data_IF_424625925091
#
_entry.id   IF_424625925091
#
_cell.length_a   1.000
_cell.length_b   1.000
_cell.length_c   1.000
_cell.angle_alpha   90.00
_cell.angle_beta   90.00
_cell.angle_gamma   90.00
#
_symmetry.space_group_name_H-M   'P 1'
#
loop_
_entity.id
_entity.type
_entity.pdbx_description
1 polymer ?
#
# COMPACT_ATOMS: atom_id res chain seq x y z
N UNK A 1 17.11 9.47 -15.33
CA UNK A 1 16.86 8.45 -15.93
C UNK A 1 16.18 8.75 -16.88
N UNK A 2 15.62 10.28 -17.26
CA UNK A 2 14.38 10.37 -18.58
C UNK A 2 12.99 10.41 -18.18
N UNK A 3 12.83 10.41 -16.97
CA UNK A 3 11.52 10.14 -16.92
C UNK A 3 10.77 11.77 -16.85
N UNK A 4 9.75 11.47 -18.27
CA UNK A 4 9.05 12.76 -18.36
C UNK A 4 7.58 12.32 -17.41
N UNK A 5 6.66 13.77 -17.71
CA UNK A 5 5.37 13.17 -17.35
C UNK A 5 4.57 12.40 -17.92
N UNK A 6 3.58 11.63 -17.16
CA UNK A 6 2.90 10.66 -18.44
C UNK A 6 3.63 9.23 -18.54
N UNK A 7 5.07 8.85 -18.08
CA UNK A 7 5.68 7.75 -18.16
C UNK A 7 5.25 7.33 -17.00
N UNK A 8 5.56 5.57 -17.16
CA UNK A 8 4.85 4.99 -16.07
C UNK A 8 6.08 4.62 -15.10
N UNK A 9 6.37 4.48 -13.72
CA UNK A 9 7.30 3.91 -13.29
C UNK A 9 6.55 2.81 -12.01
N UNK A 10 6.95 1.42 -12.37
CA UNK A 10 6.32 0.69 -11.51
C UNK A 10 7.19 0.15 -10.10
N UNK A 11 6.49 0.21 -9.11
CA UNK A 11 7.29 -0.43 -7.95
C UNK A 11 6.85 -1.66 -7.01
N UNK A 12 7.45 -2.21 -7.10
CA UNK A 12 7.40 -3.75 -6.51
C UNK A 12 7.87 -4.16 -4.69
N UNK A 13 7.46 -3.47 -3.93
CA UNK A 13 7.67 -3.39 -2.31
C UNK A 13 6.88 -3.89 -1.50
N UNK A 14 7.00 -4.73 -0.85
CA UNK A 14 6.43 -4.72 0.77
C UNK A 14 6.22 -3.21 1.32
N UNK A 15 5.02 -3.09 2.46
CA UNK A 15 4.69 -1.91 3.36
C UNK A 15 6.37 -1.02 3.95
N UNK A 16 7.27 -0.76 2.83
CA UNK A 16 8.33 0.26 3.50
C UNK A 16 8.99 1.55 2.93
N UNK A 17 8.83 2.23 3.63
CA UNK A 17 9.84 3.90 3.52
C UNK A 17 10.05 3.98 1.84
N UNK A 18 10.63 3.00 1.98
CA UNK A 18 10.99 3.09 0.25
C UNK A 18 10.09 2.84 -0.93
N UNK A 19 9.30 2.41 -0.96
CA UNK A 19 8.03 2.26 -1.58
C UNK A 19 7.27 4.02 -1.10
N UNK A 20 7.06 4.39 -0.47
CA UNK A 20 6.25 5.77 0.06
C UNK A 20 7.67 6.91 -0.53
N UNK A 21 8.90 6.44 -0.64
CA UNK A 21 9.46 7.86 -1.33
C UNK A 21 9.38 7.94 -2.95
N UNK A 22 9.43 6.34 -3.11
CA UNK A 22 9.93 6.14 -4.76
C UNK A 22 7.95 6.23 -5.56
N UNK A 23 7.07 6.21 -4.52
CA UNK A 23 5.64 6.87 -4.72
C UNK A 23 5.56 8.13 -5.15
N UNK A 24 5.55 9.07 -4.06
CA UNK A 24 5.93 10.00 -3.94
C UNK A 24 6.76 11.06 -5.02
N UNK A 25 7.74 10.53 -4.97
CA UNK A 25 8.82 10.94 -5.77
C UNK A 25 8.40 10.61 -7.58
N UNK A 26 7.93 9.52 -7.88
CA UNK A 26 7.40 9.34 -9.41
C UNK A 26 6.07 10.50 -9.36
N UNK A 27 4.86 10.14 -8.04
CA UNK A 27 4.32 11.55 -8.81
C UNK A 27 5.09 12.78 -9.14
N UNK A 28 5.25 12.97 -7.95
CA UNK A 28 6.16 14.63 -8.05
C UNK A 28 6.77 15.04 -9.67
N UNK A 29 7.32 13.69 -10.58
CA UNK A 29 8.32 14.13 -11.33
C UNK A 29 6.99 14.01 -12.14
N UNK A 30 5.47 14.04 -12.01
CA UNK A 30 4.62 13.76 -12.94
C UNK A 30 4.47 12.57 -13.53
N UNK A 31 4.97 11.52 -13.25
CA UNK A 31 4.72 10.27 -13.82
C UNK A 31 3.68 9.23 -12.85
N UNK A 32 3.44 8.35 -13.72
CA UNK A 32 2.11 7.58 -13.41
C UNK A 32 2.78 6.09 -12.49
N UNK A 33 2.43 5.85 -11.39
CA UNK A 33 2.80 5.02 -10.52
C UNK A 33 2.28 3.66 -10.50
N UNK A 34 2.72 2.31 -10.77
CA UNK A 34 2.45 1.03 -11.07
C UNK A 34 2.58 0.51 -9.99
N UNK A 35 1.83 0.26 -8.83
CA UNK A 35 2.23 -0.31 -7.77
C UNK A 35 1.82 -2.05 -8.13
N UNK A 36 2.86 -2.58 -7.63
CA UNK A 36 2.91 -4.21 -7.89
C UNK A 36 2.93 -5.13 -7.01
N UNK A 37 2.03 -5.56 -6.66
CA UNK A 37 2.00 -7.18 -5.81
C UNK A 37 3.43 -8.05 -6.06
N UNK A 38 3.99 -7.88 -4.38
CA UNK A 38 5.27 -8.20 -3.90
C UNK A 38 5.14 -9.78 -4.56
N UNK A 39 4.04 -10.84 -4.41
CA UNK A 39 4.06 -11.86 -4.44
C UNK A 39 3.81 -12.36 -5.64
N UNK A 40 3.89 -11.64 -6.91
CA UNK A 40 3.84 -12.13 -8.26
C UNK A 40 5.27 -12.63 -8.49
N UNK A 41 5.02 -13.33 -9.65
CA UNK A 41 6.22 -14.17 -9.74
C UNK A 41 6.70 -13.51 -11.50
N UNK A 42 8.31 -13.28 -11.44
CA UNK A 42 8.87 -12.65 -13.36
C UNK A 42 7.56 -12.78 -14.15
N UNK A 43 7.31 -13.71 -14.81
CA UNK A 43 6.28 -13.49 -16.19
C UNK A 43 4.83 -12.90 -15.88
N UNK A 44 4.69 -12.75 -14.85
CA UNK A 44 3.01 -12.14 -14.41
C UNK A 44 3.91 -10.45 -14.24
N UNK A 45 5.06 -10.26 -13.82
CA UNK A 45 5.51 -8.80 -13.54
C UNK A 45 6.05 -8.22 -14.99
N UNK A 46 6.84 -9.15 -15.58
CA UNK A 46 7.51 -8.83 -17.05
C UNK A 46 6.02 -8.32 -18.16
N UNK A 47 4.67 -8.74 -17.97
CA UNK A 47 3.07 -9.16 -18.40
C UNK A 47 2.84 -7.46 -18.07
N UNK A 48 2.97 -7.27 -17.04
CA UNK A 48 2.32 -5.81 -16.30
C UNK A 48 3.18 -4.84 -16.62
N UNK A 49 4.86 -4.56 -16.66
CA UNK A 49 5.97 -3.96 -17.17
C UNK A 49 5.54 -3.85 -18.70
N UNK A 50 5.40 -4.26 -19.50
CA UNK A 50 5.03 -4.50 -21.08
C UNK A 50 3.71 -3.58 -21.45
N UNK A 51 2.62 -4.29 -20.47
CA UNK A 51 1.47 -3.55 -21.00
C UNK A 51 0.99 -2.02 -20.75
N UNK A 52 2.16 -1.94 -18.95
CA UNK A 52 1.60 -0.19 -19.03
C UNK A 52 2.97 0.67 -19.79
N UNK A 53 3.92 -0.13 -20.34
CA UNK A 53 4.94 0.13 -20.77
C UNK A 53 6.08 1.33 -20.16
N UNK A 54 6.14 0.35 -18.78
CA UNK A 54 6.92 1.09 -17.48
C UNK A 54 8.35 1.50 -17.70
N UNK A 55 8.98 2.37 -17.48
CA UNK A 55 10.18 2.77 -17.73
C UNK A 55 11.19 2.76 -16.94
N UNK A 56 10.57 2.49 -15.57
CA UNK A 56 11.27 2.49 -14.39
C UNK A 56 10.72 1.44 -13.62
N UNK A 57 11.49 0.57 -13.09
CA UNK A 57 11.15 -0.50 -11.97
C UNK A 57 12.08 -0.40 -10.83
N UNK A 58 11.08 -0.05 -9.69
CA UNK A 58 11.43 -0.26 -8.37
C UNK A 58 11.37 -1.44 -7.42
N UNK A 59 12.35 -1.96 -6.88
CA UNK A 59 11.83 -3.10 -6.01
C UNK A 59 12.64 -3.19 -4.79
N UNK A 60 12.59 -3.72 -3.73
CA UNK A 60 12.63 -4.28 -2.44
C UNK A 60 13.95 -4.93 -2.84
N UNK A 61 14.93 -5.38 -2.02
CA UNK A 61 16.37 -6.39 -2.45
C UNK A 61 15.99 -7.85 -2.07
N UNK A 62 14.97 -7.98 -1.17
CA UNK A 62 14.31 -9.59 -0.87
C UNK A 62 13.33 -9.76 -1.87
N UNK A 63 13.24 -8.83 -3.30
CA UNK A 63 12.56 -9.40 -4.37
C UNK A 63 13.64 -9.39 -5.60
N UNK A 64 14.66 -9.53 -5.43
CA UNK A 64 16.00 -9.58 -6.57
C UNK A 64 15.88 -10.55 -7.38
N UNK A 65 15.26 -11.74 -6.92
CA UNK A 65 15.38 -13.26 -7.48
C UNK A 65 14.29 -12.65 -8.81
N UNK A 66 13.40 -12.19 -8.32
CA UNK A 66 12.45 -11.83 -9.45
C UNK A 66 12.65 -10.94 -10.38
N UNK A 67 13.30 -9.82 -9.99
CA UNK A 67 13.45 -8.50 -10.76
C UNK A 67 14.48 -9.16 -11.71
N UNK A 68 15.65 -9.75 -11.59
CA UNK A 68 16.66 -10.47 -12.35
C UNK A 68 16.07 -11.62 -13.52
N UNK A 69 14.80 -12.00 -13.21
CA UNK A 69 14.35 -12.76 -14.05
C UNK A 69 13.40 -12.18 -15.06
N UNK A 70 13.45 -10.89 -14.46
CA UNK A 70 12.46 -9.65 -15.57
C UNK A 70 12.87 -9.38 -16.97
N UNK A 71 12.24 -9.47 -18.15
CA UNK A 71 13.01 -9.63 -19.62
C UNK A 71 12.38 -8.35 -20.00
N UNK A 72 11.26 -7.59 -19.90
CA UNK A 72 11.11 -6.35 -20.11
C UNK A 72 12.08 -5.15 -19.91
N UNK A 73 12.45 -4.43 -20.82
CA UNK A 73 13.72 -3.40 -20.97
C UNK A 73 13.33 -1.98 -20.15
N UNK A 74 13.11 -2.14 -18.52
CA UNK A 74 13.26 -0.73 -17.63
C UNK A 74 14.34 -1.15 -16.88
N UNK A 75 14.89 0.75 -16.36
CA UNK A 75 15.82 0.65 -15.39
C UNK A 75 15.38 0.62 -13.88
N UNK A 76 16.45 -0.66 -13.92
CA UNK A 76 15.77 -1.57 -12.40
C UNK A 76 16.70 -0.22 -11.46
N UNK A 77 16.09 0.24 -10.32
CA UNK A 77 16.85 0.11 -8.96
C UNK A 77 16.27 -0.16 -7.59
N UNK A 78 17.17 -0.94 -7.02
CA UNK A 78 16.68 -1.26 -5.53
C UNK A 78 16.59 -0.49 -4.30
N UNK A 79 15.55 -0.63 -3.72
CA UNK A 79 14.88 0.46 -2.89
C UNK A 79 15.72 0.72 -1.56
N UNK A 80 16.30 -0.55 -0.85
CA UNK A 80 16.63 -0.85 0.55
C UNK A 80 17.90 -1.91 0.62
N UNK A 81 18.45 -2.20 -0.45
CA UNK A 81 20.00 -2.97 -0.49
C UNK A 81 20.77 -2.62 -1.57
N UNK A 82 21.86 -2.83 -1.87
CA UNK A 82 23.06 -3.17 -2.85
C UNK A 82 22.23 -4.83 -3.53
N UNK A 83 22.24 -4.52 -4.67
CA UNK A 83 21.96 -5.47 -5.40
C UNK A 83 22.95 -5.30 -6.91
N UNK A 84 23.08 -6.38 -7.27
CA UNK A 84 24.50 -6.27 -8.02
C UNK A 84 23.69 -5.90 -9.61
N UNK A 85 24.27 -5.01 -10.39
CA UNK A 85 24.02 -4.59 -11.63
C UNK A 85 22.85 -3.40 -11.33
N UNK A 86 22.07 -3.17 -10.11
CA UNK A 86 21.58 -2.65 -9.78
C UNK A 86 21.57 -0.91 -9.40
N UNK A 87 20.71 -0.22 -9.22
CA UNK A 87 21.61 1.29 -8.51
C UNK A 87 20.27 1.12 -7.17
N UNK A 88 21.36 1.55 -6.44
CA UNK A 88 20.10 1.76 -4.95
C UNK A 88 19.30 3.08 -4.99
N UNK A 89 18.31 3.19 -4.12
CA UNK A 89 17.56 4.68 -3.87
C UNK A 89 18.06 5.55 -3.55
N UNK A 90 19.06 4.70 -2.29
CA UNK A 90 19.67 6.38 -1.55
C UNK A 90 20.82 6.65 -2.41
N UNK A 91 21.62 5.97 -3.17
CA UNK A 91 22.77 6.32 -3.85
C UNK A 91 22.36 7.23 -4.83
N UNK A 92 20.74 6.96 -5.44
CA UNK A 92 20.47 8.06 -6.32
C UNK A 92 20.10 9.15 -5.76
N UNK A 93 19.47 9.61 -4.34
CA UNK A 93 19.27 10.13 -3.52
C UNK A 93 20.21 11.16 -3.64
N UNK A 94 21.01 10.65 -3.07
CA UNK A 94 22.52 11.75 -2.46
C UNK A 94 23.27 12.10 -3.81
N UNK A 95 23.15 11.92 -4.73
CA UNK A 95 23.61 12.41 -6.38
C UNK A 95 22.35 13.41 -6.70
N UNK A 96 21.40 13.22 -6.40
CA UNK A 96 20.24 14.40 -7.33
C UNK A 96 20.31 15.17 -6.92
N UNK A 97 19.99 16.43 -8.39
CA UNK A 97 19.93 18.03 -8.45
C UNK A 97 18.88 18.31 -7.82
N UNK A 98 18.90 19.67 -7.34
CA UNK A 98 17.40 20.22 -7.16
C UNK A 98 16.33 20.10 -7.78
N UNK A 99 15.24 19.62 -7.06
CA UNK A 99 14.04 19.26 -8.16
C UNK A 99 12.86 20.12 -7.47
N UNK A 100 12.03 20.41 -8.66
CA UNK A 100 10.94 21.16 -8.94
C UNK A 100 9.78 20.11 -9.10
N UNK A 101 8.91 19.90 -8.01
CA UNK A 101 7.99 19.30 -8.40
C UNK A 101 7.11 19.57 -10.28
N UNK A 102 6.69 18.57 -10.70
CA UNK A 102 5.66 18.88 -12.01
C UNK A 102 4.21 18.93 -11.98
N UNK A 103 4.17 20.34 -12.17
CA UNK A 103 2.59 20.45 -12.20
C UNK A 103 1.59 19.60 -13.12
N UNK A 104 0.43 18.58 -12.63
CA UNK A 104 -0.50 17.54 -13.18
C UNK A 104 -1.68 18.33 -13.13
N UNK A 105 -2.75 18.18 -13.63
CA UNK A 105 -4.00 18.19 -13.74
C UNK A 105 -4.96 17.15 -12.82
N UNK A 106 -5.74 17.51 -12.32
CA UNK A 106 -6.33 16.41 -11.16
C UNK A 106 -7.27 15.45 -11.97
N UNK A 107 -7.35 15.23 -13.12
CA UNK A 107 -7.96 14.43 -14.31
C UNK A 107 -6.78 13.61 -15.27
N UNK A 108 -5.49 14.18 -15.19
CA UNK A 108 -4.26 13.29 -15.27
C UNK A 108 -3.93 11.83 -14.96
N UNK A 109 -3.39 10.82 -15.45
CA UNK A 109 -3.01 9.82 -15.20
C UNK A 109 -1.78 10.11 -13.83
N UNK A 110 -2.55 9.34 -12.98
CA UNK A 110 -1.34 9.34 -11.70
C UNK A 110 -1.31 7.98 -10.96
N UNK A 111 -2.02 6.86 -11.44
CA UNK A 111 -1.74 5.06 -10.93
C UNK A 111 -2.35 4.14 -12.04
N UNK A 112 -1.94 3.21 -11.55
CA UNK A 112 -2.48 2.39 -12.72
C UNK A 112 -2.35 0.69 -11.72
N UNK A 113 -3.32 0.70 -11.28
CA UNK A 113 -3.88 -0.58 -10.18
C UNK A 113 -4.27 -1.53 -10.79
N UNK A 114 -3.26 -3.20 -10.84
CA UNK A 114 -3.42 -4.28 -11.22
C UNK A 114 -4.39 -5.40 -10.67
N UNK A 115 -5.46 -5.34 -11.44
CA UNK A 115 -6.31 -6.50 -10.94
C UNK A 115 -6.58 -7.91 -11.65
N UNK A 116 -6.46 -8.77 -10.51
CA UNK A 116 -6.35 -10.64 -11.38
C UNK A 116 -7.38 -10.46 -12.60
N UNK A 117 -8.12 -10.01 -12.68
CA UNK A 117 -8.93 -9.85 -14.05
C UNK A 117 -9.96 -11.26 -14.46
N UNK A 118 -11.14 -11.40 -14.45
CA UNK A 118 -11.99 -12.35 -14.59
C UNK A 118 -11.54 -13.52 -15.89
N UNK A 119 -10.56 -12.58 -16.56
CA UNK A 119 -10.44 -13.06 -17.73
C UNK A 119 -9.05 -13.78 -18.16
N UNK A 120 -8.35 -13.86 -16.94
CA UNK A 120 -6.95 -14.62 -17.36
C UNK A 120 -5.92 -13.86 -17.34
N UNK A 121 -5.74 -12.71 -17.34
CA UNK A 121 -5.07 -11.36 -17.94
C UNK A 121 -5.01 -10.41 -16.73
N UNK A 122 -4.30 -10.04 -16.11
CA UNK A 122 -4.33 -8.60 -15.56
C UNK A 122 -4.78 -8.07 -15.84
N UNK A 123 -5.79 -6.52 -15.68
CA UNK A 123 -6.31 -5.16 -16.13
C UNK A 123 -5.64 -3.97 -14.96
N UNK A 124 -5.00 -3.31 -15.93
CA UNK A 124 -4.98 -2.03 -15.22
C UNK A 124 -6.11 -1.03 -15.21
N UNK A 125 -6.24 -0.50 -13.67
CA UNK A 125 -7.35 0.41 -13.33
C UNK A 125 -6.67 1.70 -13.43
N UNK A 126 -6.69 2.74 -14.15
CA UNK A 126 -6.05 3.82 -14.30
C UNK A 126 -6.95 4.67 -13.43
N UNK A 127 -5.90 5.67 -12.32
CA UNK A 127 -6.62 6.30 -11.38
C UNK A 127 -6.17 7.83 -11.93
N UNK A 128 -6.70 9.01 -11.27
CA UNK A 128 -6.11 9.89 -11.67
C UNK A 128 -6.12 11.11 -9.83
N UNK A 129 -5.39 12.03 -9.79
CA UNK A 129 -4.72 12.62 -8.77
C UNK A 129 -6.23 13.00 -7.69
N UNK A 130 -7.51 13.08 -8.48
CA UNK A 130 -8.28 13.90 -8.21
C UNK A 130 -9.54 12.42 -7.34
N UNK A 131 -9.49 11.23 -8.57
CA UNK A 131 -10.73 10.14 -7.73
C UNK A 131 -9.55 9.53 -6.37
N UNK A 132 -8.50 9.66 -6.62
CA UNK A 132 -7.40 8.87 -5.15
C UNK A 132 -7.38 9.95 -4.24
N UNK A 133 -7.32 11.23 -4.27
CA UNK A 133 -8.06 12.18 -3.15
C UNK A 133 -9.20 11.92 -2.20
N UNK A 134 -10.16 11.89 -3.61
CA UNK A 134 -11.41 11.56 -3.15
C UNK A 134 -12.27 10.67 -2.26
N UNK A 135 -11.34 9.35 -2.90
CA UNK A 135 -11.24 7.69 -2.03
C UNK A 135 -10.44 8.54 -0.93
N UNK A 136 -9.52 8.81 -0.47
CA UNK A 136 -9.00 8.94 0.74
C UNK A 136 -9.69 9.94 1.63
N UNK A 137 -10.22 10.65 1.11
CA UNK A 137 -10.87 11.79 1.97
C UNK A 137 -11.96 11.11 2.59
N UNK A 138 -12.95 10.34 1.99
CA UNK A 138 -14.38 9.63 2.00
C UNK A 138 -14.05 8.75 2.92
N UNK A 139 -12.79 7.83 2.67
CA UNK A 139 -12.36 6.75 3.61
C UNK A 139 -12.41 7.84 5.31
N UNK A 140 -11.29 8.59 5.09
CA UNK A 140 -11.29 9.43 6.25
C UNK A 140 -12.50 9.94 7.04
N UNK A 141 -13.25 10.70 6.18
CA UNK A 141 -14.54 10.86 6.46
C UNK A 141 -15.55 9.72 7.43
N UNK A 142 -15.45 8.71 7.14
CA UNK A 142 -16.26 7.47 7.08
C UNK A 142 -15.97 7.52 8.64
N UNK A 143 -14.72 7.60 9.37
CA UNK A 143 -14.65 6.81 10.80
C UNK A 143 -13.69 7.96 11.62
N UNK A 144 -14.41 8.92 10.87
CA UNK A 144 -13.70 11.04 11.17
C UNK A 144 -12.39 10.73 11.77
N UNK A 145 -11.88 10.36 10.52
CA UNK A 145 -10.02 10.23 11.06
C UNK A 145 -9.83 11.60 11.01
N UNK A 146 -8.22 12.22 12.07
CA UNK A 146 -8.15 13.16 12.12
C UNK A 146 -6.23 13.15 12.25
N UNK A 147 -5.68 14.43 12.37
CA UNK A 147 -4.03 14.70 12.48
C UNK A 147 -3.81 13.85 13.85
N UNK A 148 -4.54 13.62 14.57
CA UNK A 148 -3.76 13.00 15.54
C UNK A 148 -3.61 11.27 15.80
N UNK A 149 -4.58 10.94 14.63
CA UNK A 149 -4.75 9.30 14.39
C UNK A 149 -2.74 8.66 13.45
N UNK A 150 -3.31 7.60 14.60
CA UNK A 150 -2.03 6.70 13.94
C UNK A 150 -2.45 5.41 12.98
N UNK A 151 -2.33 5.89 11.89
CA UNK A 151 -2.97 4.20 10.92
C UNK A 151 -1.92 3.29 10.94
N UNK A 152 -2.76 2.25 11.52
CA UNK A 152 -1.51 0.76 11.12
C UNK A 152 -2.16 0.17 9.84
N UNK A 153 -0.40 0.26 8.78
CA UNK A 153 -0.70 -0.18 7.59
C UNK A 153 0.13 -1.88 7.55
N UNK A 154 -0.43 -2.39 7.97
CA UNK A 154 -0.17 -4.16 7.84
C UNK A 154 -0.71 -5.04 6.85
N UNK A 155 -1.79 -4.13 5.90
CA UNK A 155 -2.42 -4.89 4.53
C UNK A 155 -1.13 -4.14 3.36
N UNK A 156 -1.06 -5.39 2.70
CA UNK A 156 0.09 -4.65 1.58
C UNK A 156 -0.57 -2.92 0.76
N UNK A 157 0.46 -2.50 1.04
CA UNK A 157 0.56 -1.01 0.15
C UNK A 157 -0.07 -0.80 -0.85
N UNK A 158 0.39 -1.76 -2.07
CA UNK A 158 0.60 -1.95 -3.37
C UNK A 158 -1.34 -2.01 -4.18
N UNK A 159 -1.89 -2.18 -3.16
CA UNK A 159 -3.20 -2.50 -2.78
C UNK A 159 -4.33 -1.36 -2.85
N UNK A 160 -5.33 -1.35 -3.87
CA UNK A 160 -6.53 0.39 -3.87
C UNK A 160 -6.68 0.57 -2.52
N UNK A 161 -7.40 -0.44 -1.77
CA UNK A 161 -7.95 -0.23 -0.36
C UNK A 161 -7.05 0.38 0.26
N UNK A 162 -6.03 0.19 0.91
CA UNK A 162 -4.87 -0.22 1.50
C UNK A 162 -4.25 1.83 1.41
N UNK A 163 -3.44 1.54 0.01
CA UNK A 163 -3.34 3.12 -0.45
C UNK A 163 -4.21 4.02 -0.87
N UNK A 164 -5.46 4.08 -1.43
CA UNK A 164 -5.88 4.97 -1.70
C UNK A 164 -7.02 5.33 -0.64
N UNK A 165 -7.73 4.39 -0.15
CA UNK A 165 -8.50 5.09 0.86
C UNK A 165 -8.39 5.43 2.22
N UNK A 166 -6.91 4.91 2.61
CA UNK A 166 -6.99 4.50 4.00
C UNK A 166 -5.19 5.29 4.02
N UNK A 167 -4.29 5.03 3.44
CA UNK A 167 -2.65 5.62 3.42
C UNK A 167 -3.34 7.36 2.95
N UNK A 168 -3.61 7.10 1.70
CA UNK A 168 -3.68 8.69 1.10
C UNK A 168 -4.61 9.47 2.59
N UNK A 169 -5.90 8.92 2.76
CA UNK A 169 -6.56 9.76 3.80
C UNK A 169 -5.89 9.54 4.97
N UNK A 170 -5.37 9.48 5.28
CA UNK A 170 -4.23 9.62 6.76
C UNK A 170 -2.95 10.64 6.38
N UNK A 171 -2.21 10.65 4.86
CA UNK A 171 -1.54 11.20 4.65
C UNK A 171 -2.12 13.17 4.05
N UNK A 172 -3.24 12.92 3.87
CA UNK A 172 -3.92 13.96 2.85
C UNK A 172 -4.69 15.05 4.77
N UNK A 173 -4.27 14.56 5.65
CA UNK A 173 -5.10 14.87 7.16
C UNK A 173 -3.52 15.03 8.09
N UNK A 174 -2.55 14.78 7.49
CA UNK A 174 -1.40 14.69 8.63
C UNK A 174 -0.72 13.65 9.51
N UNK A 175 -2.54 12.44 9.60
CA UNK A 175 -2.01 11.37 10.42
C UNK A 175 -0.41 10.58 10.31
N UNK A 176 -0.60 9.93 11.35
CA UNK A 176 0.63 9.37 11.87
C UNK A 176 0.39 7.87 10.59
N UNK A 177 1.40 7.04 10.03
CA UNK A 177 1.33 5.77 9.58
C UNK A 177 2.64 5.11 9.80
N UNK A 178 2.03 3.71 10.96
CA UNK A 178 2.81 2.83 11.01
C UNK A 178 2.84 1.72 10.28
N UNK A 179 4.54 1.44 9.46
CA UNK A 179 4.42 0.37 8.41
C UNK A 179 4.59 -1.01 8.81
N UNK A 180 4.16 -1.79 9.25
CA UNK A 180 4.23 -3.00 8.76
C UNK A 180 4.57 -3.94 8.13
N UNK A 181 6.00 -4.17 7.89
CA UNK A 181 6.32 -4.76 6.43
C UNK A 181 5.87 -5.53 5.82
N UNK A 182 4.92 -6.24 6.41
CA UNK A 182 4.09 -7.71 6.41
C UNK A 182 3.48 -8.12 7.29
N UNK A 183 1.98 -8.12 6.70
CA UNK A 183 1.64 -8.60 7.55
C UNK A 183 1.86 -10.44 8.69
N UNK A 184 1.67 -9.98 10.08
CA UNK A 184 1.81 -11.28 10.94
C UNK A 184 1.11 -11.25 11.97
N UNK A 185 0.15 -12.14 12.70
CA UNK A 185 -0.32 -12.03 13.87
C UNK A 185 -0.19 -11.07 15.17
N UNK A 186 1.10 -11.50 15.21
CA UNK A 186 1.91 -11.18 16.56
C UNK A 186 2.42 -9.70 16.61
N UNK A 187 2.99 -9.39 15.20
CA UNK A 187 3.74 -8.10 15.19
C UNK A 187 2.33 -6.97 14.74
N UNK A 188 1.60 -7.47 14.03
CA UNK A 188 0.34 -6.50 14.22
C UNK A 188 -0.23 -6.34 15.58
N UNK A 189 -0.17 -7.66 16.33
CA UNK A 189 -0.86 -7.03 18.14
C UNK A 189 0.04 -6.08 18.41
N UNK A 190 1.42 -6.45 18.45
CA UNK A 190 2.75 -5.68 19.15
C UNK A 190 2.84 -4.02 18.49
N UNK A 191 2.29 -3.90 17.14
CA UNK A 191 2.26 -2.81 16.38
C UNK A 191 1.27 -2.03 17.10
N UNK A 192 0.30 -2.46 17.21
CA UNK A 192 -1.53 -1.75 18.07
C UNK A 192 -0.82 -1.23 18.81
N UNK A 193 -0.13 -2.23 20.26
CA UNK A 193 0.23 -1.68 21.87
C UNK A 193 1.53 -1.07 21.52
N UNK A 194 2.45 -0.96 20.85
CA UNK A 194 3.25 -0.24 21.63
C UNK A 194 3.13 1.08 20.58
N UNK A 195 2.73 0.88 19.44
CA UNK A 195 3.06 2.39 18.34
C UNK A 195 1.49 2.68 18.82
N UNK A 196 0.93 2.65 19.50
CA UNK A 196 -0.59 3.15 20.36
C UNK A 196 -1.74 3.38 18.85
N UNK A 197 -1.75 2.43 18.08
CA UNK A 197 -2.20 2.51 16.56
C UNK A 197 -3.92 3.09 17.34
N UNK A 198 -4.40 3.95 16.27
CA UNK A 198 -5.98 4.48 16.32
C UNK A 198 -6.94 3.70 15.58
N UNK A 199 -6.29 3.63 14.15
CA UNK A 199 -6.88 3.36 13.14
C UNK A 199 -6.26 2.03 12.59
N UNK A 200 -6.93 0.43 11.76
CA UNK A 200 -6.44 -0.06 11.08
C UNK A 200 -7.68 -0.44 10.10
N UNK A 201 -7.46 -0.63 8.45
CA UNK A 201 -7.79 -1.34 7.99
C UNK A 201 -7.68 -2.88 7.53
N UNK A 202 -8.34 -4.02 7.63
CA UNK A 202 -7.32 -5.22 7.16
C UNK A 202 -8.59 -5.89 6.21
N UNK A 203 -8.77 -7.06 5.72
CA UNK A 203 -9.34 -8.23 5.27
C UNK A 203 -10.01 -9.00 6.92
N UNK A 204 -10.71 -9.55 6.52
CA UNK A 204 -11.32 -10.10 7.64
C UNK A 204 -10.64 -11.82 8.20
N UNK A 205 -9.71 -11.99 7.56
CA UNK A 205 -8.56 -12.77 8.01
C UNK A 205 -7.78 -12.13 8.83
N UNK A 206 -7.26 -10.83 8.67
CA UNK A 206 -6.58 -10.38 9.26
C UNK A 206 -6.96 -9.93 10.74
N UNK A 207 -8.18 -10.02 11.04
CA UNK A 207 -8.79 -10.16 12.23
C UNK A 207 -8.98 -11.23 13.02
N UNK A 208 -9.14 -12.52 12.34
CA UNK A 208 -9.44 -13.92 12.77
C UNK A 208 -8.00 -14.70 13.31
N UNK A 209 -7.16 -14.33 12.74
CA UNK A 209 -5.87 -14.94 12.98
C UNK A 209 -5.23 -14.62 14.01
N UNK A 210 -5.35 -13.48 14.60
CA UNK A 210 -4.44 -13.08 15.98
C UNK A 210 -5.12 -13.85 17.29
N UNK A 211 -6.63 -14.21 16.81
CA UNK A 211 -7.42 -14.79 17.81
C UNK A 211 -7.23 -16.83 17.81
N UNK A 212 -7.03 -16.91 16.52
CA UNK A 212 -6.79 -18.35 16.71
C UNK A 212 -5.36 -19.02 16.88
N UNK A 213 -4.35 -17.85 16.14
CA UNK A 213 -2.87 -18.38 16.15
C UNK A 213 -2.43 -17.86 17.59
N UNK A 214 -2.50 -16.29 18.46
CA UNK A 214 -1.90 -15.79 19.40
C UNK A 214 -2.21 -16.22 20.76
N UNK A 215 -2.24 -17.60 21.90
CA UNK A 215 -2.92 -17.72 22.72
C UNK A 215 -2.66 -17.07 23.64
N UNK A 216 -2.53 -15.87 24.11
CA UNK A 216 -2.42 -14.93 25.15
C UNK A 216 -2.77 -13.67 24.18
N UNK A 217 -3.25 -13.39 23.22
CA UNK A 217 -4.59 -12.26 22.57
C UNK A 217 -4.85 -11.67 23.69
N UNK A 218 -5.72 -11.77 24.64
CA UNK A 218 -6.50 -11.13 25.87
C UNK A 218 -5.13 -10.35 26.52
N UNK A 219 -3.62 -10.40 26.23
CA UNK A 219 -3.45 -9.71 27.26
C UNK A 219 -2.82 -8.70 26.91
N UNK A 220 -3.06 -8.10 25.71
CA UNK A 220 -2.62 -7.26 24.32
C UNK A 220 -3.57 -6.01 24.71
N UNK A 221 -2.83 -4.98 25.17
CA UNK A 221 -3.34 -3.69 25.29
C UNK A 221 -4.06 -2.91 23.57
N UNK A 222 -4.80 -2.91 23.49
CA UNK A 222 -5.44 -3.19 21.92
C UNK A 222 -6.56 -1.18 22.43
N UNK A 223 -6.49 -0.77 23.25
CA UNK A 223 -7.42 0.55 23.97
C UNK A 223 -7.02 1.47 23.43
N UNK A 224 -6.13 1.66 22.40
CA UNK A 224 -5.86 3.07 21.56
C UNK A 224 -6.33 2.79 20.89
N UNK A 225 -6.78 1.73 20.14
CA UNK A 225 -7.64 1.76 18.54
C UNK A 225 -9.38 2.62 18.66
N UNK A 226 -9.73 3.05 18.32
CA UNK A 226 -10.45 3.87 18.15
C UNK A 226 -11.57 3.08 16.46
N UNK A 227 -11.00 2.75 15.89
CA UNK A 227 -11.38 2.32 14.04
C UNK A 227 -11.01 1.09 13.78
N UNK A 228 -11.83 -0.10 13.97
CA UNK A 228 -11.63 -1.28 13.16
C UNK A 228 -12.25 -1.08 11.96
N UNK A 229 -11.45 -1.44 10.94
CA UNK A 229 -12.39 -1.24 9.36
C UNK A 229 -11.76 -2.62 8.90
N UNK A 230 -12.64 -3.41 8.01
CA UNK A 230 -12.87 -4.50 7.20
C UNK A 230 -13.59 -4.02 6.10
N UNK A 231 -13.03 -4.92 4.97
CA UNK A 231 -13.54 -4.83 3.72
C UNK A 231 -12.78 -6.24 2.90
N UNK A 232 -12.58 -5.88 1.62
CA UNK A 232 -12.41 -7.09 0.66
C UNK A 232 -13.20 -8.69 0.70
N UNK A 233 -14.09 -8.97 1.72
CA UNK A 233 -14.50 -9.77 1.85
C UNK A 233 -15.40 -9.84 2.98
N UNK A 234 -17.18 -10.51 3.14
CA UNK A 234 -17.90 -10.58 3.80
C UNK A 234 -17.40 -10.79 5.32
N UNK A 235 -18.28 -10.87 6.68
CA UNK A 235 -18.09 -11.18 7.76
C UNK A 235 -19.52 -11.99 7.91
N UNK A 236 -19.67 -12.97 8.14
CA UNK A 236 -20.71 -13.54 9.01
C UNK A 236 -21.29 -12.85 10.18
N UNK A 237 -22.16 -12.50 11.00
CA UNK A 237 -22.80 -11.33 12.19
C UNK A 237 -22.40 -12.38 13.10
N UNK A 238 -22.35 -13.80 13.39
CA UNK A 238 -21.94 -13.94 14.14
C UNK A 238 -20.46 -14.08 14.73
N UNK A 239 -19.66 -14.05 13.42
CA UNK A 239 -18.22 -14.05 13.34
C UNK A 239 -17.96 -12.66 13.90
N UNK A 240 -18.62 -11.49 13.47
CA UNK A 240 -18.57 -10.18 13.50
C UNK A 240 -18.96 -9.82 15.51
N UNK A 241 -20.05 -10.47 15.76
CA UNK A 241 -19.73 -10.17 17.79
C UNK A 241 -18.64 -10.75 17.99
N UNK A 242 -18.40 -12.31 17.82
CA UNK A 242 -17.18 -12.84 18.37
C UNK A 242 -15.65 -11.91 18.19
N UNK A 243 -15.94 -10.87 16.80
CA UNK A 243 -14.77 -9.81 16.91
C UNK A 243 -14.70 -8.90 17.90
N UNK A 244 -15.82 -7.90 17.76
CA UNK A 244 -16.14 -7.32 18.81
C UNK A 244 -16.33 -7.29 20.72
N UNK A 245 -16.57 -8.50 20.73
CA UNK A 245 -16.10 -9.09 21.94
C UNK A 245 -14.79 -9.19 22.29
N UNK A 246 -14.05 -10.19 21.44
CA UNK A 246 -12.85 -10.38 21.50
C UNK A 246 -11.78 -9.00 21.72
N UNK A 247 -12.09 -8.16 20.72
CA UNK A 247 -11.38 -6.81 20.48
C UNK A 247 -12.18 -5.55 21.56
N UNK A 248 -12.73 -5.93 22.62
CA UNK A 248 -13.04 -5.47 23.20
C UNK A 248 -13.61 -3.94 22.88
N UNK A 249 -14.24 -3.47 21.48
CA UNK A 249 -14.52 -2.40 20.68
C UNK A 249 -16.04 -2.74 19.98
N UNK A 250 -16.78 -1.81 20.05
CA UNK A 250 -17.77 -1.91 19.19
C UNK A 250 -17.46 -0.91 17.77
N UNK A 251 -16.03 -0.41 18.02
CA UNK A 251 -15.93 0.75 16.76
C UNK A 251 -15.35 -0.55 15.59
N UNK A 252 -16.32 -1.45 14.83
CA UNK A 252 -15.91 -2.00 13.84
C UNK A 252 -16.60 -1.48 12.88
N UNK A 253 -16.37 -1.23 11.34
CA UNK A 253 -16.64 -0.47 10.22
C UNK A 253 -16.83 -1.32 9.45
N UNK A 254 -17.79 -1.66 8.75
CA UNK A 254 -17.94 -2.73 7.20
C UNK A 254 -17.41 -1.66 6.09
N UNK A 255 -16.66 -1.87 5.12
CA UNK A 255 -16.45 -1.25 3.86
C UNK A 255 -16.67 -1.87 2.63
N UNK A 256 -17.31 -1.64 1.70
CA UNK A 256 -17.28 -2.03 0.56
C UNK A 256 -16.69 -1.48 -0.84
N UNK A 257 -15.85 -1.89 -1.72
CA UNK A 257 -15.54 -1.17 -2.82
C UNK A 257 -15.01 -1.84 -3.59
N UNK A 258 -14.86 -1.77 -5.08
CA UNK A 258 -13.88 -2.59 -5.79
C UNK A 258 -12.73 -1.19 -6.26
N UNK A 259 -11.69 -1.97 -7.19
CA UNK A 259 -10.40 -0.56 -7.45
C UNK A 259 -10.30 -0.06 -8.91
N UNK A 260 -12.02 -0.10 -9.64
CA UNK A 260 -12.36 0.28 -10.74
C UNK A 260 -13.18 1.40 -9.55
#
# INVERSE_FOLDING_TARGET
WGVAPGDRVAIMSQNTPGFVFAFYGALSAGAVVVPINHKLMAPEVDYILGHSRTKVFFFDGSLAPVADKISAPVKKACLDSAVEGCQRLEDLLDSAPAFTPVQVGDDDPAEILYTSGTTGKPKGCLHSPRNVIMAGITGALAVKMDQNDRLLMAMPIWHSSPLNNWFMGAQYLGAATILVREYHPLHFLQAVQNEKCTVYFGAPISYLMPLQMIPNFADFDLSSMRAWIYGGGPIAADTARRLTEAYRSDNFYQVYGMTE
#
